data_IF_552568117625
#
_entry.id   IF_552568117625
#
_cell.length_a   1.000
_cell.length_b   1.000
_cell.length_c   1.000
_cell.angle_alpha   90.00
_cell.angle_beta   90.00
_cell.angle_gamma   90.00
#
_symmetry.space_group_name_H-M   'P 1'
#
loop_
_entity.id
_entity.type
_entity.pdbx_description
1 polymer ?
#
# COMPACT_ATOMS: atom_id res chain seq x y z
N UNK A 1 3.58 -1.66 0.34
CA UNK A 1 2.74 -0.98 1.58
C UNK A 1 1.44 -2.03 1.86
N UNK A 2 0.91 -2.25 2.75
CA UNK A 2 -0.63 -3.02 2.98
C UNK A 2 -1.45 -2.40 3.92
N UNK A 3 -2.67 -2.31 2.89
CA UNK A 3 -4.01 -1.72 4.20
C UNK A 3 -4.88 -2.85 4.65
N UNK A 4 -5.45 -2.66 5.71
CA UNK A 4 -6.57 -3.31 6.01
C UNK A 4 -7.87 -2.91 5.21
N UNK A 5 -8.51 -3.86 5.00
CA UNK A 5 -10.28 -3.72 4.31
C UNK A 5 -10.58 -2.14 4.46
N UNK A 6 -11.36 -1.34 3.73
CA UNK A 6 -11.77 -0.12 3.96
C UNK A 6 -10.81 1.19 5.01
N UNK A 7 -9.58 1.03 4.89
CA UNK A 7 -8.93 1.79 5.85
C UNK A 7 -7.68 2.16 4.71
N UNK A 8 -7.39 3.37 5.27
CA UNK A 8 -6.51 4.29 4.87
C UNK A 8 -5.46 4.64 5.71
N UNK A 9 -5.49 4.29 7.34
CA UNK A 9 -4.14 4.07 8.23
C UNK A 9 -3.14 3.21 7.81
N UNK A 10 -2.09 3.76 7.92
CA UNK A 10 -1.18 2.63 8.45
C UNK A 10 -0.81 1.91 9.69
N UNK A 11 -0.73 0.90 9.31
CA UNK A 11 -0.67 0.21 10.69
C UNK A 11 1.20 0.28 10.78
N UNK A 12 1.68 -1.06 12.14
CA UNK A 12 2.36 -0.63 12.97
C UNK A 12 3.62 -1.29 12.20
N UNK A 13 3.13 -2.20 11.33
CA UNK A 13 4.09 -3.02 10.60
C UNK A 13 4.43 -1.89 9.22
N UNK A 14 3.38 -1.40 8.72
CA UNK A 14 3.66 -0.87 7.70
C UNK A 14 4.54 0.81 7.64
N UNK A 15 4.42 1.24 9.27
CA UNK A 15 5.08 2.22 9.84
C UNK A 15 6.76 1.62 9.84
N UNK A 16 6.94 0.50 10.22
CA UNK A 16 7.83 -0.35 10.64
C UNK A 16 8.90 -0.29 8.57
N UNK A 17 8.00 -0.74 7.73
CA UNK A 17 8.40 -0.83 6.20
C UNK A 17 8.58 0.35 6.08
N UNK A 18 8.15 1.43 6.24
CA UNK A 18 8.90 2.97 5.81
C UNK A 18 9.03 3.90 6.73
N UNK A 19 9.77 3.64 7.72
CA UNK A 19 10.54 3.77 8.87
C UNK A 19 12.29 3.48 7.91
N UNK A 20 12.31 2.21 7.49
CA UNK A 20 13.13 1.53 6.38
C UNK A 20 13.14 2.43 5.11
N UNK A 21 12.62 2.76 4.58
CA UNK A 21 12.17 3.03 3.67
C UNK A 21 12.99 4.42 3.49
N UNK A 22 12.38 5.22 4.32
CA UNK A 22 13.07 6.64 4.56
C UNK A 22 14.55 6.49 5.10
N UNK A 23 15.10 5.67 6.04
CA UNK A 23 16.10 5.75 6.09
C UNK A 23 17.30 5.61 5.03
N UNK A 24 16.89 4.56 4.09
CA UNK A 24 17.48 4.01 2.82
C UNK A 24 17.67 5.20 1.94
N UNK A 25 16.54 5.99 1.73
CA UNK A 25 16.42 7.32 1.01
C UNK A 25 17.44 8.47 1.39
N UNK A 26 18.05 8.50 2.89
CA UNK A 26 18.86 9.55 3.54
C UNK A 26 19.79 9.83 2.61
N UNK A 27 20.58 9.03 2.33
CA UNK A 27 22.09 9.20 1.57
C UNK A 27 21.91 9.50 0.23
N UNK A 28 20.92 9.17 -0.67
CA UNK A 28 20.42 9.55 -1.93
C UNK A 28 19.45 10.36 -2.16
N UNK A 29 19.84 12.15 -1.52
CA UNK A 29 18.80 13.25 -2.07
C UNK A 29 18.67 12.95 -3.45
N UNK A 30 19.15 12.62 -4.79
CA UNK A 30 18.70 13.15 -6.17
C UNK A 30 17.56 11.47 -6.58
N UNK A 31 17.44 10.94 -5.59
CA UNK A 31 16.39 9.97 -6.40
C UNK A 31 14.96 9.78 -5.56
N UNK A 32 13.74 10.05 -6.73
CA UNK A 32 12.75 10.40 -6.71
C UNK A 32 11.67 8.92 -6.11
N UNK A 33 11.02 9.23 -5.55
CA UNK A 33 10.00 7.85 -5.58
C UNK A 33 8.52 8.34 -5.95
N UNK A 34 7.86 7.25 -6.97
CA UNK A 34 6.58 7.28 -7.16
C UNK A 34 6.15 6.23 -6.21
N UNK A 35 4.87 6.61 -5.87
CA UNK A 35 4.02 6.16 -5.02
C UNK A 35 2.30 6.11 -5.37
N UNK A 36 2.27 4.97 -6.14
CA UNK A 36 1.05 4.04 -6.71
C UNK A 36 -0.01 3.39 -5.94
N UNK A 37 -1.06 3.66 -5.54
CA UNK A 37 -2.25 3.66 -5.03
C UNK A 37 -2.70 2.50 -5.59
N UNK A 38 -3.53 1.59 -4.74
CA UNK A 38 -4.51 0.30 -5.55
C UNK A 38 -5.14 -0.09 -4.26
N UNK A 39 -6.40 -0.17 -4.93
CA UNK A 39 -7.61 -1.32 -3.99
C UNK A 39 -7.45 -2.80 -4.78
N UNK A 40 -8.42 -3.45 -3.84
CA UNK A 40 -9.15 -4.66 -4.40
C UNK A 40 -10.31 -4.32 -5.11
N UNK A 41 -11.19 -5.24 -6.16
CA UNK A 41 -12.35 -4.55 -6.83
C UNK A 41 -13.50 -4.75 -6.26
N UNK A 42 -13.60 -4.86 -4.82
CA UNK A 42 -15.04 -5.02 -4.26
C UNK A 42 -16.33 -4.23 -4.15
N UNK A 43 -15.53 -2.57 -4.41
CA UNK A 43 -16.34 -1.34 -4.13
C UNK A 43 -16.42 -0.53 -5.39
N UNK A 44 -17.17 0.15 -5.74
CA UNK A 44 -17.27 0.61 -6.52
C UNK A 44 -16.16 1.68 -7.44
N UNK A 45 -15.54 1.56 -8.52
CA UNK A 45 -14.62 2.65 -9.07
C UNK A 45 -14.13 4.53 -8.52
N UNK A 46 -15.42 4.76 -8.58
CA UNK A 46 -15.50 6.53 -7.89
C UNK A 46 -14.54 6.07 -6.64
N UNK A 47 -15.27 5.19 -6.10
CA UNK A 47 -14.90 4.96 -4.59
C UNK A 47 -13.87 4.70 -4.35
N UNK A 48 -13.20 3.34 -4.69
CA UNK A 48 -11.64 2.86 -4.77
C UNK A 48 -10.70 3.85 -5.92
N UNK A 49 -11.20 4.48 -6.43
CA UNK A 49 -10.25 5.90 -6.86
C UNK A 49 -9.50 6.49 -5.37
N UNK A 50 -10.69 7.27 -5.00
CA UNK A 50 -10.96 7.71 -3.60
C UNK A 50 -10.29 7.33 -2.48
N UNK A 51 -10.39 6.53 -2.67
CA UNK A 51 -9.36 5.13 -1.02
C UNK A 51 -8.19 5.08 -1.63
N UNK A 52 -7.59 5.12 -2.78
CA UNK A 52 -6.28 4.61 -3.74
C UNK A 52 -5.19 5.86 -3.45
N UNK A 53 -6.27 7.33 -3.93
CA UNK A 53 -5.62 8.56 -3.42
C UNK A 53 -5.67 9.10 -1.52
N UNK A 54 -6.64 8.23 -0.92
CA UNK A 54 -5.95 8.70 0.49
C UNK A 54 -5.14 7.58 1.21
N UNK A 55 -4.75 6.69 0.35
CA UNK A 55 -3.40 5.65 0.91
C UNK A 55 -2.27 6.47 0.23
N UNK A 56 -2.30 6.61 -0.72
CA UNK A 56 -0.78 7.27 -1.41
C UNK A 56 -0.84 8.55 -0.82
N UNK A 57 -1.47 9.40 -0.27
CA UNK A 57 -1.20 10.50 0.43
C UNK A 57 -0.74 10.01 2.13
N UNK A 58 -1.39 9.35 2.65
CA UNK A 58 -1.09 8.73 4.07
C UNK A 58 0.39 8.43 3.77
N UNK A 59 1.05 7.67 2.91
CA UNK A 59 2.17 7.38 2.61
C UNK A 59 2.99 8.35 2.43
N UNK A 60 3.18 9.13 1.89
CA UNK A 60 3.60 10.15 1.75
C UNK A 60 3.90 11.50 2.52
N UNK A 61 3.05 11.57 3.52
CA UNK A 61 2.90 12.48 4.42
C UNK A 61 3.76 12.03 5.48
N UNK A 62 3.62 10.54 5.58
CA UNK A 62 4.40 10.07 6.46
C UNK A 62 5.80 10.02 6.27
N UNK A 63 6.32 9.42 4.74
CA UNK A 63 7.50 10.02 4.35
C UNK A 63 8.51 11.33 4.44
N UNK A 64 7.19 12.48 4.36
CA UNK A 64 7.53 13.29 4.42
C UNK A 64 7.97 13.66 6.02
N UNK A 65 7.14 13.54 6.67
CA UNK A 65 7.39 13.40 8.12
C UNK A 65 8.66 13.23 8.66
N UNK A 66 9.06 11.95 8.04
CA UNK A 66 10.54 11.28 8.29
C UNK A 66 11.77 11.33 7.52
N UNK A 67 11.43 12.70 6.77
CA UNK A 67 12.59 13.42 6.44
C UNK A 67 12.72 13.80 4.56
N UNK A 68 11.99 12.72 3.81
CA UNK A 68 12.55 12.31 2.61
C UNK A 68 11.57 13.84 2.14
N UNK A 69 12.03 14.83 0.89
CA UNK A 69 11.52 16.34 0.72
C UNK A 69 10.06 15.77 -0.16
N UNK A 70 9.36 16.52 0.00
CA UNK A 70 7.74 16.06 -0.56
C UNK A 70 7.75 16.33 -2.66
N UNK A 71 9.38 17.02 -2.82
CA UNK A 71 9.46 17.57 -3.81
C UNK A 71 9.77 16.04 -4.64
N UNK A 72 10.39 14.86 -3.82
CA UNK A 72 10.98 13.90 -4.35
C UNK A 72 10.22 12.82 -4.24
N UNK A 73 8.70 13.59 -4.06
CA UNK A 73 7.17 12.20 -3.63
C UNK A 73 6.43 12.89 -4.91
N UNK A 74 6.28 11.72 -5.83
CA UNK A 74 5.25 11.88 -7.00
C UNK A 74 4.16 10.84 -6.72
N UNK A 75 2.66 11.68 -6.38
CA UNK A 75 1.77 10.28 -6.06
C UNK A 75 1.11 10.07 -7.10
N UNK A 76 0.32 8.59 -7.87
CA UNK A 76 -0.28 8.13 -8.54
C UNK A 76 -1.61 7.25 -8.00
N UNK A 77 -2.65 7.36 -8.07
CA UNK A 77 -3.76 6.66 -7.61
C UNK A 77 -4.50 5.99 -8.96
N UNK A 78 -4.71 4.78 -8.44
CA UNK A 78 -5.02 3.57 -9.56
C UNK A 78 -6.25 2.87 -9.13
N UNK A 79 -7.18 3.08 -8.26
CA UNK A 79 -7.93 2.44 -8.28
C UNK A 79 -7.83 0.92 -8.28
N UNK A 80 -9.15 0.43 -8.46
CA UNK A 80 -8.75 -1.06 -8.85
C UNK A 80 -8.16 -1.80 -9.81
N UNK A 81 -7.71 -0.41 -11.16
CA UNK A 81 -7.27 -0.72 -12.72
C UNK A 81 -6.26 -1.74 -12.40
N UNK A 82 -5.34 -1.60 -11.41
CA UNK A 82 -4.23 -2.65 -11.73
C UNK A 82 -3.95 -3.39 -10.37
N UNK A 83 -4.85 -5.07 -10.38
CA UNK A 83 -4.71 -6.00 -9.59
C UNK A 83 -3.26 -6.35 -9.75
N UNK A 84 -2.34 -6.28 -8.58
CA UNK A 84 -1.26 -7.48 -8.42
C UNK A 84 -1.57 -8.86 -8.13
N UNK A 85 -2.30 -9.17 -7.90
CA UNK A 85 -2.64 -10.23 -8.35
C UNK A 85 -4.83 -10.77 -8.91
N UNK A 86 -4.92 -11.67 -9.82
CA UNK A 86 -6.38 -11.56 -10.01
C UNK A 86 -7.54 -12.56 -9.18
N UNK A 87 -6.63 -13.12 -8.21
CA UNK A 87 -7.73 -14.09 -6.96
C UNK A 87 -8.38 -13.13 -6.49
N UNK A 88 -9.24 -13.92 -5.91
CA UNK A 88 -10.72 -13.70 -5.15
C UNK A 88 -10.37 -13.88 -3.40
N UNK A 89 -9.35 -14.31 -3.07
CA UNK A 89 -8.95 -15.12 -1.73
C UNK A 89 -9.06 -13.19 -0.19
N UNK A 90 -9.02 -14.14 0.57
CA UNK A 90 -8.84 -12.86 1.71
C UNK A 90 -7.57 -12.10 1.71
N UNK A 91 -6.35 -13.34 1.36
CA UNK A 91 -5.20 -12.82 0.87
C UNK A 91 -4.87 -12.19 -0.49
N UNK A 92 -5.76 -12.17 -0.99
CA UNK A 92 -5.41 -11.79 -2.66
C UNK A 92 -5.71 -9.98 -2.42
N UNK A 93 -7.18 -10.31 -1.79
CA UNK A 93 -7.31 -8.89 -1.53
C UNK A 93 -6.42 -8.19 -0.96
N UNK A 94 -5.63 -8.68 0.01
CA UNK A 94 -5.04 -7.93 0.74
C UNK A 94 -4.20 -7.73 0.17
N UNK A 95 -3.14 -8.76 -0.72
CA UNK A 95 -2.32 -7.87 -1.39
C UNK A 95 -2.46 -7.06 -2.23
N UNK A 96 -3.84 -7.01 -2.80
CA UNK A 96 -4.17 -5.89 -3.69
C UNK A 96 -4.28 -4.44 -3.16
N UNK A 97 -5.03 -4.36 -2.10
CA UNK A 97 -4.95 -3.45 -1.44
C UNK A 97 -2.87 -2.86 -0.50
N UNK A 98 -2.70 -2.14 -1.53
CA UNK A 98 -1.49 -1.68 -1.33
C UNK A 98 -1.20 -0.20 -1.84
N UNK A 99 0.22 0.51 -1.39
CA UNK A 99 0.57 1.25 -2.13
C UNK A 99 2.24 0.66 -2.42
N UNK A 100 2.67 1.40 -3.71
CA UNK A 100 4.14 0.62 -4.21
C UNK A 100 4.80 1.90 -4.44
N UNK A 101 6.28 1.79 -3.58
CA UNK A 101 6.92 2.53 -3.86
C UNK A 101 8.35 2.52 -4.85
N UNK A 102 8.11 2.76 -6.13
CA UNK A 102 8.88 2.90 -6.99
C UNK A 102 10.43 3.65 -6.77
N UNK A 103 11.33 3.35 -6.95
CA UNK A 103 12.47 4.43 -6.93
C UNK A 103 13.24 4.72 -7.84
N UNK A 104 13.34 5.73 -8.21
CA UNK A 104 13.87 6.31 -9.84
C UNK A 104 14.96 7.11 -10.05
N UNK A 105 15.71 6.97 -10.38
CA UNK A 105 17.52 7.18 -10.31
C UNK A 105 17.58 8.71 -10.97
N UNK A 106 18.49 9.64 -10.91
CA UNK A 106 19.04 10.49 -11.39
C UNK A 106 19.28 10.46 -13.30
N UNK A 107 19.06 9.25 -13.51
CA UNK A 107 19.07 9.29 -14.98
C UNK A 107 17.27 8.22 -15.64
N UNK A 108 16.64 8.50 -14.71
CA UNK A 108 15.49 7.83 -15.04
C UNK A 108 15.21 6.55 -14.83
N UNK A 109 16.29 5.68 -15.05
CA UNK A 109 15.85 4.36 -14.36
C UNK A 109 15.00 3.77 -13.06
N UNK A 110 14.22 3.37 -13.25
CA UNK A 110 13.60 2.49 -12.22
C UNK A 110 14.62 1.19 -11.66
N UNK A 111 14.17 1.43 -9.92
CA UNK A 111 14.38 0.21 -9.20
C UNK A 111 13.72 -0.72 -9.47
N UNK A 112 13.51 -1.51 -10.06
CA UNK A 112 12.67 -3.09 -9.88
C UNK A 112 12.22 -3.23 -8.25
N UNK A 113 11.14 -3.77 -8.14
CA UNK A 113 10.25 -3.88 -6.78
C UNK A 113 9.76 -5.34 -6.56
N UNK A 114 10.71 -5.72 -4.99
CA UNK A 114 10.61 -6.81 -4.77
C UNK A 114 9.23 -6.57 -3.82
N UNK A 115 8.38 -7.94 -3.78
CA UNK A 115 7.51 -7.90 -2.94
C UNK A 115 7.64 -8.43 -1.73
N UNK A 116 7.70 -7.28 -0.51
CA UNK A 116 7.14 -7.61 0.83
C UNK A 116 6.38 -7.54 1.31
N UNK A 117 5.89 -9.20 2.22
CA UNK A 117 4.73 -9.25 2.64
C UNK A 117 4.42 -8.72 3.98
N UNK A 118 5.54 -8.33 4.89
CA UNK A 118 5.83 -8.24 6.48
C UNK A 118 4.44 -7.70 7.38
N UNK A 119 3.88 -6.97 6.71
CA UNK A 119 2.40 -5.80 6.55
C UNK A 119 1.65 -6.29 5.91
N UNK A 120 1.39 -7.27 5.47
CA UNK A 120 0.06 -7.43 5.16
C UNK A 120 -1.28 -8.19 5.94
N UNK A 121 -2.11 -7.01 5.97
CA UNK A 121 -3.01 -7.03 6.70
C UNK A 121 -4.63 -7.83 6.32
N UNK A 122 -4.67 -9.67 6.75
CA UNK A 122 -5.85 -9.70 6.29
C UNK A 122 -6.81 -10.22 7.05
N UNK A 123 -7.87 -10.16 6.84
CA UNK A 123 -9.39 -10.06 7.00
C UNK A 123 -9.72 -11.08 7.96
N UNK A 124 -9.66 -10.98 8.98
CA UNK A 124 -10.28 -12.05 9.93
C UNK A 124 -11.55 -13.01 9.13
N UNK A 125 -11.55 -14.00 8.76
CA UNK A 125 -12.44 -14.95 8.55
C UNK A 125 -13.36 -15.03 8.96
N UNK A 126 -14.48 -14.31 8.96
CA UNK A 126 -16.18 -14.96 9.40
C UNK A 126 -16.02 -16.22 9.78
N UNK A 127 -15.54 -17.02 10.63
CA UNK A 127 -15.95 -18.11 11.25
C UNK A 127 -16.99 -18.15 10.80
N UNK A 128 -17.90 -19.27 10.08
CA UNK A 128 -19.24 -19.32 10.59
C UNK A 128 -19.83 -20.15 11.91
N UNK A 129 -20.33 -19.26 12.52
CA UNK A 129 -20.90 -19.95 13.22
C UNK A 129 -21.56 -21.12 13.17
N UNK A 130 -20.71 -22.97 13.48
CA UNK A 130 -21.65 -23.68 13.25
C UNK A 130 -23.01 -23.47 14.17
N UNK A 131 -24.41 -23.59 13.62
CA UNK A 131 -25.13 -23.79 14.86
C UNK A 131 -24.74 -24.66 15.79
N UNK A 132 -24.90 -24.54 17.36
CA UNK A 132 -24.55 -25.12 18.46
C UNK A 132 -26.11 -26.05 17.95
N UNK A 133 -25.56 -27.17 17.69
CA UNK A 133 -26.70 -28.81 18.16
C UNK A 133 -26.88 -28.49 19.60
N UNK A 134 -28.46 -28.04 19.51
CA UNK A 134 -29.01 -28.14 20.95
C UNK A 134 -29.62 -29.51 21.17
N UNK A 135 -28.77 -29.95 22.50
CA UNK A 135 -28.83 -31.39 23.36
C UNK A 135 -30.99 -30.95 23.73
#
# INVERSE_FOLDING_TARGET
MHFALDRSMLSSATREVLDRAAAALAPFPNVRVRLAGHTDVRASEAYNQALSERRVNAVRDYLAARGVSVERLETDARGELQPLVAGGSARDHARNRRVELRYVLCDGTEIPLSEELSDLQLEAIRRRQLPREKD
#
